data_IF_473880732276
#
_entry.id   IF_473880732276
#
_cell.length_a   1.000
_cell.length_b   1.000
_cell.length_c   1.000
_cell.angle_alpha   90.00
_cell.angle_beta   90.00
_cell.angle_gamma   90.00
#
_symmetry.space_group_name_H-M   'P 1'
#
loop_
_entity.id
_entity.type
_entity.pdbx_description
1 polymer ?
#
# COMPACT_ATOMS: atom_id res chain seq x y z
N UNK A 1 25.62 -19.72 -13.88
CA UNK A 1 24.73 -19.66 -13.10
C UNK A 1 23.85 -18.39 -12.69
N UNK A 2 22.25 -18.38 -13.12
CA UNK A 2 21.81 -17.16 -13.38
C UNK A 2 21.47 -16.12 -12.28
N UNK A 3 22.19 -14.81 -12.84
CA UNK A 3 21.36 -13.53 -11.19
C UNK A 3 20.34 -14.04 -10.89
N UNK A 4 19.65 -14.21 -11.36
CA UNK A 4 17.93 -14.32 -11.26
C UNK A 4 17.27 -14.94 -10.37
N UNK A 5 18.13 -16.07 -10.05
CA UNK A 5 17.88 -16.51 -8.23
C UNK A 5 18.52 -15.89 -7.46
N UNK A 6 19.28 -14.87 -7.16
CA UNK A 6 19.82 -14.14 -6.12
C UNK A 6 18.96 -12.90 -5.78
N UNK A 7 18.06 -12.57 -6.89
CA UNK A 7 17.36 -11.19 -6.70
C UNK A 7 16.05 -12.08 -5.94
N UNK A 8 15.36 -12.93 -6.44
CA UNK A 8 14.01 -13.65 -5.47
C UNK A 8 14.22 -13.72 -3.72
N UNK A 9 15.28 -14.62 -3.86
CA UNK A 9 15.82 -14.67 -2.41
C UNK A 9 16.04 -13.38 -1.39
N UNK A 10 17.00 -12.57 -1.95
CA UNK A 10 17.04 -11.29 -1.54
C UNK A 10 15.60 -10.20 -1.21
N UNK A 11 15.10 -10.57 -2.18
CA UNK A 11 13.43 -9.82 -2.18
C UNK A 11 12.98 -10.06 -1.01
N UNK A 12 12.93 -11.50 -0.64
CA UNK A 12 12.15 -12.53 0.02
C UNK A 12 12.21 -12.08 1.88
N UNK A 13 14.27 -11.81 1.64
CA UNK A 13 14.68 -11.48 2.87
C UNK A 13 14.00 -9.82 3.53
N UNK A 14 14.58 -9.08 2.26
CA UNK A 14 13.98 -7.47 2.32
C UNK A 14 12.39 -7.41 2.60
N UNK A 15 11.67 -8.13 2.00
CA UNK A 15 10.14 -8.14 2.71
C UNK A 15 10.03 -8.89 4.14
N UNK A 16 11.00 -9.60 4.62
CA UNK A 16 11.13 -9.81 5.96
C UNK A 16 11.17 -9.11 6.72
N UNK A 17 12.30 -8.31 6.30
CA UNK A 17 12.80 -7.47 7.37
C UNK A 17 12.19 -6.21 7.32
N UNK A 18 11.71 -5.51 6.23
CA UNK A 18 10.48 -4.28 5.54
C UNK A 18 9.25 -4.46 6.95
N UNK A 19 8.90 -6.12 7.16
CA UNK A 19 7.25 -6.21 7.29
C UNK A 19 7.87 -6.79 8.92
N UNK A 20 8.76 -6.73 9.50
CA UNK A 20 9.37 -7.15 10.85
C UNK A 20 8.81 -6.26 11.90
N UNK A 21 8.75 -4.83 11.43
CA UNK A 21 8.32 -4.13 12.55
C UNK A 21 6.65 -4.04 12.75
N UNK A 22 6.16 -4.60 13.72
CA UNK A 22 4.94 -4.54 14.07
C UNK A 22 4.07 -3.12 13.87
N UNK A 23 4.88 -2.28 14.86
CA UNK A 23 4.55 -0.39 14.83
C UNK A 23 4.40 -0.33 13.52
N UNK A 24 4.76 -0.90 12.30
CA UNK A 24 4.25 -0.03 10.97
C UNK A 24 3.48 -0.87 10.41
N UNK A 25 2.31 -1.53 10.98
CA UNK A 25 1.45 -2.64 10.33
C UNK A 25 0.54 -1.56 10.44
N UNK A 26 -0.42 -1.17 9.16
CA UNK A 26 -1.75 -0.51 9.62
C UNK A 26 -3.07 -1.41 9.29
N UNK A 27 -3.64 -2.01 10.26
CA UNK A 27 -5.26 -2.15 10.16
C UNK A 27 -6.22 -1.07 10.04
N UNK A 28 -6.88 -1.30 8.62
CA UNK A 28 -7.86 -0.27 8.26
C UNK A 28 -8.95 -1.46 8.03
N UNK A 29 -10.48 -0.64 8.62
CA UNK A 29 -11.67 -1.94 8.51
C UNK A 29 -11.80 -1.56 7.48
N UNK A 30 -13.21 -2.02 6.97
CA UNK A 30 -14.06 -1.36 5.99
C UNK A 30 -14.84 -0.34 5.87
N UNK A 31 -14.44 0.61 5.58
CA UNK A 31 -15.38 1.63 5.61
C UNK A 31 -14.60 2.73 6.35
N UNK A 32 -13.41 2.75 6.57
CA UNK A 32 -12.04 3.90 7.04
C UNK A 32 -11.08 4.08 5.78
N UNK A 33 -10.74 4.86 6.38
CA UNK A 33 -10.09 5.88 5.10
C UNK A 33 -8.89 5.81 5.62
N UNK A 34 -7.88 5.41 4.60
CA UNK A 34 -6.23 5.38 5.05
C UNK A 34 -5.81 7.20 4.79
N UNK A 35 -6.09 7.66 3.01
CA UNK A 35 -5.56 8.96 2.89
C UNK A 35 -6.44 9.99 2.31
N UNK A 36 -6.58 10.89 3.13
CA UNK A 36 -7.73 12.04 2.02
C UNK A 36 -6.68 12.61 1.21
N UNK A 37 -7.33 13.74 0.47
CA UNK A 37 -6.21 14.73 -0.34
C UNK A 37 -6.02 15.87 0.26
N UNK A 38 -6.64 15.82 1.53
CA UNK A 38 -5.40 16.73 2.79
C UNK A 38 -4.38 15.93 2.99
N UNK A 39 -4.24 14.46 2.79
CA UNK A 39 -3.19 13.99 3.80
C UNK A 39 -1.77 14.19 2.45
N UNK A 40 -0.68 14.32 3.27
CA UNK A 40 0.59 14.53 2.07
C UNK A 40 0.82 12.70 2.63
N UNK A 41 1.06 11.91 1.45
CA UNK A 41 1.70 10.53 1.46
C UNK A 41 2.87 10.98 1.36
N UNK A 42 3.73 10.37 2.39
CA UNK A 42 5.31 9.87 2.17
C UNK A 42 6.02 9.02 2.18
N UNK A 43 5.33 7.78 2.30
CA UNK A 43 6.03 6.55 1.95
C UNK A 43 5.15 5.52 1.21
N UNK A 44 5.98 4.90 1.18
CA UNK A 44 4.92 3.46 0.23
C UNK A 44 3.95 2.17 1.24
N UNK A 45 2.90 1.85 0.35
CA UNK A 45 2.12 0.88 1.25
C UNK A 45 2.82 -0.18 0.33
N UNK A 46 2.52 -1.44 1.23
CA UNK A 46 2.12 -2.43 0.78
C UNK A 46 0.74 -3.50 1.26
N UNK A 47 0.25 -3.40 0.64
CA UNK A 47 -1.38 -4.18 0.71
C UNK A 47 -1.24 -5.97 1.08
N UNK A 48 -0.95 -6.44 2.31
CA UNK A 48 -0.57 -7.53 2.82
C UNK A 48 -2.23 -8.65 2.74
N UNK A 49 -3.21 -7.78 2.62
CA UNK A 49 -4.25 -8.71 2.81
C UNK A 49 -5.37 -7.76 2.63
N UNK A 50 -6.70 -8.45 1.65
CA UNK A 50 -7.99 -7.22 1.28
C UNK A 50 -7.31 -6.74 0.22
N UNK A 51 -8.24 -5.30 -0.31
CA UNK A 51 -8.21 -4.65 -1.37
C UNK A 51 -8.70 -3.02 -0.83
N UNK A 52 -7.98 -1.95 -1.08
CA UNK A 52 -7.63 -0.40 -1.31
C UNK A 52 -8.62 -0.10 -2.52
N UNK A 53 -9.50 0.79 -2.59
CA UNK A 53 -10.71 1.70 -3.09
C UNK A 53 -9.76 3.19 -3.65
N UNK A 54 -9.42 3.68 -4.71
CA UNK A 54 -8.99 4.82 -4.40
C UNK A 54 -10.03 5.45 -5.62
N UNK A 55 -10.56 6.80 -5.00
CA UNK A 55 -11.35 8.13 -5.93
C UNK A 55 -10.43 8.33 -5.90
N UNK A 56 -10.87 9.86 -6.95
CA UNK A 56 -10.29 11.07 -7.03
C UNK A 56 -11.71 12.03 -6.88
N UNK A 57 -11.82 12.83 -6.58
CA UNK A 57 -13.01 13.77 -6.67
C UNK A 57 -13.09 15.22 -7.34
N UNK A 58 -13.98 15.43 -8.21
CA UNK A 58 -13.67 16.73 -9.03
C UNK A 58 -14.52 18.22 -8.20
N UNK A 59 -14.27 18.93 -8.94
CA UNK A 59 -14.46 20.49 -8.18
C UNK A 59 -16.47 20.60 -7.69
N UNK A 60 -17.33 19.66 -8.74
CA UNK A 60 -18.47 19.56 -8.00
C UNK A 60 -18.78 18.26 -6.66
N UNK A 61 -17.47 17.47 -6.51
CA UNK A 61 -17.41 16.45 -5.48
C UNK A 61 -18.09 15.09 -5.80
N UNK A 62 -18.04 14.96 -7.13
CA UNK A 62 -18.27 13.30 -7.79
C UNK A 62 -16.90 12.60 -7.92
N UNK A 63 -17.65 11.70 -7.30
CA UNK A 63 -16.21 10.83 -7.57
C UNK A 63 -16.04 9.67 -8.94
N UNK A 64 -14.13 9.65 -9.16
CA UNK A 64 -14.10 8.88 -9.91
C UNK A 64 -12.88 7.82 -9.58
N UNK A 65 -13.39 6.57 -9.94
CA UNK A 65 -12.63 5.70 -9.57
C UNK A 65 -11.37 5.29 -10.03
N UNK A 66 -10.36 5.18 -9.90
CA UNK A 66 -8.70 5.17 -10.02
C UNK A 66 -7.83 3.77 -10.18
N UNK A 67 -8.68 3.78 -8.95
CA UNK A 67 -7.73 1.33 -8.47
C UNK A 67 -9.22 1.21 -8.16
N UNK A 68 -8.97 -0.70 -8.33
CA UNK A 68 -9.78 -1.62 -7.65
C UNK A 68 -9.03 -2.65 -7.79
#
# INVERSE_FOLDING_TARGET
>A
MSNKFNSSRKLAELKKDYFSDESRKIVIRKGETLLTESSTNSRLYLVLEGSLMCYLRDESGEEFKVME
#
